data_IF_196421695893
#
_entry.id   IF_196421695893
#
_cell.length_a   1.000
_cell.length_b   1.000
_cell.length_c   1.000
_cell.angle_alpha   90.00
_cell.angle_beta   90.00
_cell.angle_gamma   90.00
#
_symmetry.space_group_name_H-M   'P 1'
#
loop_
_entity.id
_entity.type
_entity.pdbx_description
1 polymer ?
#
# COMPACT_ATOMS: atom_id res chain seq x y z
N UNK A 1 26.99 4.56 7.35
CA UNK A 1 25.87 3.60 7.91
C UNK A 1 25.70 2.17 6.67
N UNK A 2 25.44 1.34 6.53
CA UNK A 2 25.31 0.26 5.97
C UNK A 2 24.29 0.19 5.37
N UNK A 3 24.36 0.53 3.55
CA UNK A 3 22.92 1.25 3.04
C UNK A 3 21.98 -0.22 3.16
N UNK A 4 22.13 -1.50 3.42
CA UNK A 4 21.48 -1.96 4.48
C UNK A 4 20.26 -1.94 5.34
N UNK A 5 20.87 -1.22 6.31
CA UNK A 5 19.96 -1.06 7.92
C UNK A 5 19.13 0.25 7.03
N UNK A 6 19.28 1.15 6.50
CA UNK A 6 18.90 2.17 5.34
C UNK A 6 17.14 1.68 4.74
N UNK A 7 17.68 0.58 3.83
CA UNK A 7 16.86 0.17 2.92
C UNK A 7 15.51 -0.83 4.15
N UNK A 8 16.26 -1.54 4.68
CA UNK A 8 15.38 -2.76 5.54
C UNK A 8 14.67 -1.49 6.24
N UNK A 9 15.41 -0.27 7.08
CA UNK A 9 13.95 0.59 7.94
C UNK A 9 13.20 1.47 7.13
N UNK A 10 13.51 1.77 6.06
CA UNK A 10 12.70 2.62 4.71
C UNK A 10 11.85 1.09 4.78
N UNK A 11 11.69 0.11 4.11
CA UNK A 11 10.99 -1.28 4.11
C UNK A 11 10.08 -1.51 4.87
N UNK A 12 10.22 -1.44 6.33
CA UNK A 12 9.57 -1.97 7.57
C UNK A 12 8.94 -0.18 8.07
N UNK A 13 9.09 1.25 7.40
CA UNK A 13 8.76 2.25 8.03
C UNK A 13 7.96 2.62 7.02
N UNK A 14 7.35 1.77 5.92
CA UNK A 14 6.21 1.41 5.12
C UNK A 14 5.13 0.69 4.74
N UNK A 15 5.37 -0.16 5.46
CA UNK A 15 4.42 -1.59 6.16
C UNK A 15 3.34 -0.09 6.41
N UNK A 16 3.59 0.12 7.97
CA UNK A 16 2.26 1.22 8.49
C UNK A 16 2.04 2.19 7.18
N UNK A 17 2.91 2.93 6.44
CA UNK A 17 2.28 4.10 5.77
C UNK A 17 1.26 3.51 4.83
N UNK A 18 1.67 1.86 3.96
CA UNK A 18 0.69 1.60 3.33
C UNK A 18 -0.64 0.88 3.99
N UNK A 19 -0.68 0.36 5.15
CA UNK A 19 -1.82 -0.08 5.86
C UNK A 19 -2.74 0.99 6.07
N UNK A 20 -2.09 2.21 6.71
CA UNK A 20 -2.72 3.49 7.12
C UNK A 20 -3.39 3.83 6.29
N UNK A 21 -2.95 4.05 4.80
CA UNK A 21 -3.51 4.75 3.74
C UNK A 21 -4.94 3.60 3.05
N UNK A 22 -4.21 2.15 2.73
CA UNK A 22 -5.09 1.19 2.63
C UNK A 22 -6.34 1.49 3.98
N UNK A 23 -6.63 1.71 5.26
CA UNK A 23 -7.26 1.52 5.89
C UNK A 23 -7.80 3.05 5.68
N UNK A 24 -7.02 4.12 5.57
CA UNK A 24 -7.84 5.53 5.05
C UNK A 24 -8.68 5.68 3.74
N UNK A 25 -8.40 4.55 3.19
CA UNK A 25 -9.49 4.43 1.96
C UNK A 25 -10.58 3.58 2.53
N UNK A 26 -11.50 3.67 3.41
CA UNK A 26 -12.31 2.77 3.66
C UNK A 26 -13.40 2.65 3.22
N UNK A 27 -13.18 1.70 1.88
CA UNK A 27 -14.52 1.57 1.00
C UNK A 27 -14.62 0.58 0.84
N UNK A 28 -15.42 -0.73 0.64
CA UNK A 28 -15.35 -2.23 -0.13
C UNK A 28 -14.67 -1.93 -1.32
N UNK A 29 -13.93 -3.17 -1.49
CA UNK A 29 -13.39 -3.15 -2.70
C UNK A 29 -11.97 -1.85 -3.05
N UNK A 30 -11.17 -2.58 -2.87
CA UNK A 30 -9.63 -1.90 -2.52
C UNK A 30 -9.24 -1.94 -4.29
N UNK A 31 -10.03 -0.96 -5.27
CA UNK A 31 -9.89 -1.27 -6.70
C UNK A 31 -8.99 -0.93 -6.95
N UNK A 32 -8.24 -0.88 -8.71
CA UNK A 32 -7.00 -0.69 -9.33
C UNK A 32 -6.63 0.85 -9.05
N UNK A 33 -7.77 1.74 -8.81
CA UNK A 33 -7.37 3.18 -8.57
C UNK A 33 -6.79 3.79 -7.28
N UNK A 34 -7.07 2.84 -6.10
CA UNK A 34 -6.62 3.09 -4.74
C UNK A 34 -5.20 2.53 -4.50
N UNK A 35 -5.14 1.24 -5.26
CA UNK A 35 -3.61 0.66 -5.38
C UNK A 35 -3.00 1.74 -6.41
N UNK A 36 -3.26 2.75 -7.12
CA UNK A 36 -2.46 3.51 -7.89
C UNK A 36 -2.25 4.62 -6.94
N UNK A 37 -3.34 5.04 -6.20
CA UNK A 37 -2.83 6.13 -5.36
C UNK A 37 -2.07 6.05 -4.54
N UNK A 38 -1.87 4.53 -3.87
CA UNK A 38 -0.83 4.46 -2.67
C UNK A 38 0.87 4.42 -3.77
N UNK A 39 0.39 3.47 -4.64
CA UNK A 39 1.85 3.85 -5.21
C UNK A 39 2.25 5.14 -5.69
N UNK A 40 1.53 6.01 -5.99
CA UNK A 40 1.46 7.52 -6.54
C UNK A 40 2.10 8.18 -5.04
N UNK A 41 1.75 7.84 -3.79
CA UNK A 41 1.95 8.20 -2.70
C UNK A 41 3.32 8.19 -2.51
N UNK A 42 3.51 6.40 -3.14
CA UNK A 42 4.93 6.15 -1.89
C UNK A 42 5.88 6.84 -3.38
N UNK A 43 5.65 6.93 -4.59
CA UNK A 43 6.49 7.32 -5.53
C UNK A 43 7.17 8.94 -4.99
N UNK A 44 6.19 9.70 -4.44
CA UNK A 44 6.18 10.87 -3.95
C UNK A 44 6.97 11.17 -2.61
N UNK A 45 6.86 10.11 -1.48
CA UNK A 45 7.63 9.54 -0.42
C UNK A 45 8.97 9.55 -0.90
N UNK A 46 8.44 8.94 -1.87
CA UNK A 46 9.97 8.84 -2.59
C UNK A 46 11.53 9.59 -2.98
N UNK A 47 10.38 10.52 -3.70
CA UNK A 47 10.75 11.80 -4.20
C UNK A 47 11.60 12.99 -2.99
N UNK A 48 10.57 12.94 -2.47
CA UNK A 48 10.28 13.66 -1.22
C UNK A 48 11.76 13.62 0.13
N UNK A 49 11.90 12.53 0.46
CA UNK A 49 13.04 11.86 1.30
C UNK A 49 14.07 11.48 0.21
N UNK A 50 14.08 11.92 -1.08
CA UNK A 50 15.73 11.68 -2.21
C UNK A 50 16.05 10.21 -1.70
N UNK A 51 15.63 9.37 -1.17
CA UNK A 51 15.82 8.27 -1.07
C UNK A 51 16.47 7.33 -2.07
N UNK A 52 18.35 7.64 -1.67
CA UNK A 52 19.34 7.22 -3.29
C UNK A 52 19.41 5.43 -3.15
N UNK A 53 18.88 5.20 -1.32
CA UNK A 53 19.29 3.87 -1.13
C UNK A 53 18.40 2.58 -2.28
N UNK A 54 17.62 2.99 -2.29
CA UNK A 54 16.49 1.97 -3.07
C UNK A 54 16.04 2.71 -4.28
N UNK A 55 15.94 1.82 -5.82
CA UNK A 55 15.76 2.65 -6.62
C UNK A 55 14.12 2.91 -6.69
N UNK A 56 13.60 3.92 -7.60
CA UNK A 56 11.73 4.23 -7.32
C UNK A 56 11.47 2.99 -7.83
N UNK A 57 11.72 2.24 -8.88
CA UNK A 57 11.24 1.28 -9.56
C UNK A 57 10.82 -0.24 -8.53
N UNK A 58 12.55 -0.06 -7.82
CA UNK A 58 11.99 -1.36 -6.78
C UNK A 58 11.18 -1.13 -5.88
N UNK A 59 11.30 0.11 -5.28
CA UNK A 59 9.91 0.36 -3.88
C UNK A 59 8.68 0.47 -4.46
N UNK A 60 8.75 0.85 -5.83
CA UNK A 60 6.87 0.75 -6.20
C UNK A 60 6.54 -0.74 -6.47
N UNK A 61 7.54 -1.67 -6.96
CA UNK A 61 7.44 -3.21 -6.89
C UNK A 61 7.40 -3.89 -6.10
N UNK A 62 7.70 -3.20 -4.36
CA UNK A 62 7.46 -3.99 -3.32
C UNK A 62 6.28 -3.60 -3.02
N UNK A 63 6.15 -2.47 -2.94
CA UNK A 63 4.56 -1.48 -2.47
C UNK A 63 3.59 -2.42 -3.48
N UNK A 64 3.71 -2.42 -4.34
CA UNK A 64 2.45 -3.15 -4.91
C UNK A 64 2.33 -4.32 -4.96
N UNK A 65 3.42 -4.94 -4.82
CA UNK A 65 3.23 -6.49 -4.01
C UNK A 65 2.65 -6.75 -2.53
N UNK A 66 3.13 -5.29 -1.36
CA UNK A 66 2.41 -5.23 -0.30
C UNK A 66 0.88 -4.84 -0.43
N UNK A 67 0.64 -4.21 -1.16
CA UNK A 67 -0.75 -3.37 -1.42
C UNK A 67 -1.47 -4.62 -1.34
N UNK A 68 -1.07 -5.42 -2.71
CA UNK A 68 -1.84 -7.08 -3.27
C UNK A 68 -2.04 -7.64 -1.88
N UNK A 69 -1.30 -7.90 -0.79
CA UNK A 69 -0.98 -8.94 0.44
C UNK A 69 -1.89 -8.31 1.65
N UNK A 70 -2.00 -6.86 1.82
CA UNK A 70 -2.60 -6.53 2.59
C UNK A 70 -3.91 -6.32 2.21
N UNK A 71 -4.43 -6.20 0.74
CA UNK A 71 -5.95 -5.91 0.29
C UNK A 71 -6.85 -7.22 0.37
N UNK A 72 -5.49 -8.94 0.31
CA UNK A 72 -5.93 -9.69 0.10
C UNK A 72 -5.98 -10.60 2.00
N UNK A 73 -5.70 -10.16 2.19
CA UNK A 73 -5.63 -9.88 3.88
C UNK A 73 -6.61 -9.83 4.11
N UNK A 74 -7.34 -8.03 4.09
CA UNK A 74 -8.58 -7.28 4.18
C UNK A 74 -9.64 -8.11 3.74
N UNK A 75 -9.79 -8.48 2.59
CA UNK A 75 -10.65 -9.22 1.59
C UNK A 75 -10.80 -10.41 2.36
N UNK A 76 -9.68 -11.81 2.56
CA UNK A 76 -9.86 -12.94 3.56
C UNK A 76 -10.81 -12.25 5.01
N UNK A 77 -10.31 -11.51 5.86
CA UNK A 77 -10.83 -10.97 6.93
C UNK A 77 -12.10 -10.75 6.71
N UNK A 78 -12.37 -10.13 5.80
CA UNK A 78 -13.94 -9.93 5.59
C UNK A 78 -14.29 -8.01 6.25
N UNK A 79 -13.10 -7.46 6.45
CA UNK A 79 -13.17 -6.44 6.55
C UNK A 79 -13.26 -5.33 5.23
N UNK A 80 -13.57 -6.00 4.04
CA UNK A 80 -13.63 -5.17 2.96
C UNK A 80 -15.66 -5.74 2.75
N UNK A 81 -16.42 -6.73 3.47
CA UNK A 81 -17.39 -7.30 2.79
C UNK A 81 -18.13 -6.10 2.08
N UNK A 82 -18.58 -6.33 1.30
CA UNK A 82 -19.47 -5.70 0.40
C UNK A 82 -20.92 -5.84 1.13
N UNK A 83 -21.85 -4.92 1.39
CA UNK A 83 -22.63 -4.90 2.08
C UNK A 83 -23.44 -4.63 0.90
N UNK A 84 -24.46 -5.82 1.09
CA UNK A 84 -24.99 -6.85 0.10
C UNK A 84 -25.97 -5.15 -0.92
N UNK A 85 -25.94 -5.77 -1.90
CA UNK A 85 -27.39 -4.62 -2.73
C UNK A 85 -28.77 -5.53 -1.92
N UNK A 86 -29.21 -4.83 -1.16
CA UNK A 86 -30.49 -5.44 -1.17
C UNK A 86 -31.46 -5.48 -2.64
N UNK A 87 -31.91 -6.79 -2.35
CA UNK A 87 -32.46 -7.12 -3.80
C UNK A 87 -33.66 -6.67 -3.55
N UNK A 88 -34.16 -5.90 -5.13
CA UNK A 88 -34.95 -5.00 -5.28
C UNK A 88 -36.15 -5.58 -5.44
N UNK A 89 -36.94 -4.93 -4.61
CA UNK A 89 -38.42 -5.13 -4.10
C UNK A 89 -39.23 -4.15 -4.77
#
# INVERSE_FOLDING_TARGET
MSKIMEILGILLGLIPIVVSLIKSFEVPGFGAEKKKAVLDAVGLLHDSLSITAISKEKLLGIVGGLCDIVVGLFNAVGWFKKENPTPNT
#
